data_IF_839006093280
#
_entry.id   IF_839006093280
#
_cell.length_a   1.000
_cell.length_b   1.000
_cell.length_c   1.000
_cell.angle_alpha   90.00
_cell.angle_beta   90.00
_cell.angle_gamma   90.00
#
_symmetry.space_group_name_H-M   'P 1'
#
loop_
_entity.id
_entity.type
_entity.pdbx_description
1 polymer ?
#
# COMPACT_ATOMS: atom_id res chain seq x y z
N UNK A 1 25.13 0.30 -15.52
CA UNK A 1 23.93 0.15 -14.34
C UNK A 1 24.37 0.63 -12.36
N UNK A 2 23.84 1.45 -11.59
CA UNK A 2 23.37 1.18 -10.29
C UNK A 2 23.46 0.03 -9.87
N UNK A 3 23.89 -0.48 -9.05
CA UNK A 3 23.56 -2.01 -7.68
C UNK A 3 22.82 -1.43 -6.89
N UNK A 4 21.95 -2.30 -6.59
CA UNK A 4 20.70 -2.38 -5.49
C UNK A 4 21.13 -1.22 -4.49
N UNK A 5 22.58 -1.91 -3.92
CA UNK A 5 22.99 -1.02 -2.72
C UNK A 5 23.46 0.18 -2.89
N UNK A 6 23.53 0.78 -4.01
CA UNK A 6 24.20 1.84 -4.76
C UNK A 6 22.64 2.95 -4.67
N UNK A 7 21.63 2.70 -5.00
CA UNK A 7 19.98 2.70 -5.13
C UNK A 7 19.96 3.03 -3.57
N UNK A 8 19.99 2.35 -3.07
CA UNK A 8 19.81 2.40 -1.52
C UNK A 8 20.15 3.42 -0.72
N UNK A 9 21.59 3.30 -0.88
CA UNK A 9 22.56 4.42 -0.45
C UNK A 9 22.07 5.85 -0.62
N UNK A 10 21.55 6.01 -2.30
CA UNK A 10 21.29 7.22 -2.55
C UNK A 10 19.95 8.17 -2.22
N UNK A 11 19.00 7.07 -1.89
CA UNK A 11 17.63 6.94 -1.33
C UNK A 11 17.74 7.53 -0.06
N UNK A 12 18.73 6.86 0.56
CA UNK A 12 19.08 7.76 1.97
C UNK A 12 19.62 8.40 2.44
N UNK A 13 20.03 9.49 1.58
CA UNK A 13 20.63 10.93 1.61
C UNK A 13 19.82 11.50 1.18
N UNK A 14 18.89 11.09 0.76
CA UNK A 14 17.45 12.47 0.23
C UNK A 14 17.01 12.90 1.78
N UNK A 15 16.46 14.16 1.67
CA UNK A 15 16.13 14.53 2.48
C UNK A 15 14.36 14.00 2.31
N UNK A 16 13.58 14.14 3.52
CA UNK A 16 12.45 13.82 3.30
C UNK A 16 11.14 14.25 2.24
N UNK A 17 11.23 15.54 1.62
CA UNK A 17 10.64 16.44 0.77
C UNK A 17 11.17 15.33 -0.89
N UNK A 18 11.91 15.32 -0.75
CA UNK A 18 13.11 14.71 -2.24
C UNK A 18 12.48 12.97 -2.02
N UNK A 19 12.21 12.13 -0.75
CA UNK A 19 12.28 11.23 -0.75
C UNK A 19 10.49 11.19 -1.23
N UNK A 20 9.50 11.77 -0.50
CA UNK A 20 8.19 11.70 -0.99
C UNK A 20 7.94 12.27 -2.41
N UNK A 21 8.94 12.97 -2.90
CA UNK A 21 8.80 13.14 -4.18
C UNK A 21 8.96 11.71 -5.41
N UNK A 22 10.52 11.23 -5.09
CA UNK A 22 10.66 10.05 -5.41
C UNK A 22 9.75 8.78 -5.26
N UNK A 23 9.56 8.79 -3.84
CA UNK A 23 8.03 7.33 -4.38
C UNK A 23 6.95 7.87 -4.96
N UNK A 24 6.87 9.06 -5.08
CA UNK A 24 5.50 9.44 -5.61
C UNK A 24 5.68 8.74 -7.25
N UNK A 25 7.24 9.46 -7.85
CA UNK A 25 7.35 8.64 -8.98
C UNK A 25 7.24 6.92 -8.99
N UNK A 26 8.20 6.80 -8.10
CA UNK A 26 8.19 5.08 -8.35
C UNK A 26 6.91 4.47 -8.22
N UNK A 27 5.92 5.16 -7.45
CA UNK A 27 4.48 4.44 -7.32
C UNK A 27 3.79 4.79 -8.80
N UNK A 28 4.11 5.93 -9.86
CA UNK A 28 3.24 5.94 -11.09
C UNK A 28 4.07 5.59 -12.20
N UNK A 29 5.29 5.03 -11.92
CA UNK A 29 6.00 3.92 -13.02
C UNK A 29 5.61 2.62 -12.63
N UNK A 30 5.14 2.16 -11.74
CA UNK A 30 4.87 1.12 -11.58
C UNK A 30 3.57 0.58 -12.30
N UNK A 31 3.62 -0.52 -13.54
CA UNK A 31 2.94 -0.92 -13.78
C UNK A 31 1.81 -1.71 -13.10
N UNK A 32 0.65 -1.64 -13.79
CA UNK A 32 -0.61 -2.33 -13.04
C UNK A 32 0.05 -4.15 -13.13
N UNK A 33 -0.37 -5.06 -12.08
CA UNK A 33 0.20 -6.12 -12.08
C UNK A 33 -0.53 -6.45 -13.49
N UNK A 34 -0.07 -7.68 -14.18
CA UNK A 34 -0.94 -8.60 -15.35
C UNK A 34 -2.12 -8.86 -14.83
N UNK A 35 -3.58 -8.93 -15.21
CA UNK A 35 -4.34 -8.98 -15.09
C UNK A 35 -4.85 -7.87 -14.57
N UNK A 36 -4.65 -6.79 -14.71
CA UNK A 36 -5.18 -5.10 -13.97
C UNK A 36 -5.04 -4.55 -15.13
N UNK A 37 -6.08 -4.56 -16.12
CA UNK A 37 -6.87 -3.48 -17.03
C UNK A 37 -7.19 -2.11 -16.15
N UNK A 38 -6.99 -0.75 -16.09
CA UNK A 38 -6.97 0.12 -15.14
C UNK A 38 -8.74 0.35 -14.61
N UNK A 39 -9.48 -0.18 -15.24
CA UNK A 39 -10.85 -0.09 -14.83
C UNK A 39 -11.12 -1.49 -13.68
N UNK A 40 -10.99 -2.03 -13.71
CA UNK A 40 -10.98 -3.86 -13.04
C UNK A 40 -10.05 -3.68 -11.92
N UNK A 41 -8.53 -3.21 -11.53
CA UNK A 41 -7.40 -2.92 -10.92
C UNK A 41 -8.43 -3.24 -9.40
N UNK A 42 -8.84 -2.83 -8.79
CA UNK A 42 -9.29 -2.68 -7.64
C UNK A 42 -10.36 -3.48 -6.97
N UNK A 43 -11.42 -3.89 -8.31
CA UNK A 43 -11.86 -5.86 -7.94
C UNK A 43 -10.80 -6.53 -7.87
N UNK A 44 -9.68 -6.63 -8.91
CA UNK A 44 -9.48 -7.64 -8.86
C UNK A 44 -8.55 -8.06 -7.81
N UNK A 45 -7.41 -7.21 -6.93
CA UNK A 45 -7.12 -7.34 -5.47
C UNK A 45 -8.11 -7.40 -4.73
N UNK A 46 -9.49 -7.03 -4.56
CA UNK A 46 -10.64 -6.67 -3.80
C UNK A 46 -10.98 -8.45 -3.36
N UNK A 47 -11.14 -8.92 -4.52
CA UNK A 47 -10.88 -10.41 -4.90
C UNK A 47 -9.97 -11.12 -4.06
N UNK A 48 -8.73 -10.66 -4.81
CA UNK A 48 -7.46 -11.66 -4.23
C UNK A 48 -7.55 -11.25 -2.57
N UNK A 49 -7.66 -10.24 -1.86
CA UNK A 49 -8.13 -10.29 -0.08
C UNK A 49 -9.03 -11.25 0.28
N UNK A 50 -9.89 -10.91 -0.65
CA UNK A 50 -11.54 -12.42 0.03
C UNK A 50 -11.14 -13.24 0.08
N UNK A 51 -10.20 -13.95 -0.56
CA UNK A 51 -9.61 -15.39 -1.19
C UNK A 51 -8.37 -15.43 0.18
N UNK A 52 -7.58 -14.24 -0.03
CA UNK A 52 -6.32 -14.61 1.25
C UNK A 52 -7.06 -14.47 2.72
N UNK A 53 -8.28 -13.83 2.73
CA UNK A 53 -9.05 -13.62 4.06
C UNK A 53 -9.84 -14.50 4.27
N UNK A 54 -10.23 -15.52 3.48
CA UNK A 54 -11.26 -16.95 3.03
C UNK A 54 -10.28 -17.94 3.98
N UNK A 55 -8.85 -17.82 3.53
CA UNK A 55 -7.83 -18.88 4.06
C UNK A 55 -7.36 -18.58 4.95
N UNK A 56 -7.47 -17.45 5.67
CA UNK A 56 -6.72 -17.06 6.95
C UNK A 56 -7.46 -16.56 7.38
N UNK A 57 -8.39 -16.35 8.14
CA UNK A 57 -9.15 -15.47 8.98
C UNK A 57 -8.60 -14.91 10.20
N UNK A 58 -7.46 -15.30 10.26
CA UNK A 58 -6.58 -13.93 11.06
C UNK A 58 -6.06 -12.49 10.67
N UNK A 59 -6.21 -13.14 9.13
CA UNK A 59 -5.55 -11.21 8.66
C UNK A 59 -7.01 -10.52 8.86
N UNK A 60 -7.67 -10.77 9.52
CA UNK A 60 -8.91 -9.88 9.59
C UNK A 60 -8.88 -9.53 10.77
N UNK A 61 -9.45 -7.96 10.46
CA UNK A 61 -9.78 -7.17 11.90
C UNK A 61 -11.27 -7.22 12.32
N UNK A 62 -11.53 -7.24 13.52
CA UNK A 62 -13.30 -7.02 13.86
C UNK A 62 -13.70 -6.11 13.44
N UNK A 63 -15.07 -5.68 13.27
CA UNK A 63 -15.47 -4.51 13.37
C UNK A 63 -15.24 -3.22 14.12
N UNK A 64 -15.17 -4.06 15.41
CA UNK A 64 -15.39 -3.04 16.81
C UNK A 64 -14.23 -2.84 16.85
N UNK A 65 -12.79 -3.52 16.66
CA UNK A 65 -11.46 -2.91 16.46
C UNK A 65 -11.08 -2.31 15.02
N UNK A 66 -11.50 -1.94 13.85
CA UNK A 66 -11.69 -1.09 12.99
C UNK A 66 -12.27 0.31 13.26
N UNK A 67 -13.42 0.19 13.86
CA UNK A 67 -14.26 1.43 14.57
C UNK A 67 -13.01 2.10 15.58
N UNK A 68 -12.47 1.18 16.45
CA UNK A 68 -11.51 1.93 16.90
C UNK A 68 -10.26 2.92 16.80
N UNK A 69 -9.83 1.99 15.59
CA UNK A 69 -8.88 2.25 14.79
C UNK A 69 -8.71 3.48 13.87
N UNK A 70 -10.18 3.73 13.37
CA UNK A 70 -10.68 5.02 12.49
C UNK A 70 -11.03 6.05 13.99
N UNK A 71 -11.38 6.11 14.91
CA UNK A 71 -11.50 6.94 15.99
C UNK A 71 -10.54 7.49 16.32
N UNK A 72 -9.10 6.57 16.74
CA UNK A 72 -8.00 6.75 17.00
C UNK A 72 -7.30 7.69 15.98
N UNK A 73 -7.15 7.26 14.54
CA UNK A 73 -6.36 7.82 13.89
C UNK A 73 -7.66 9.60 13.05
N UNK A 74 -8.59 9.32 13.07
CA UNK A 74 -9.28 10.90 13.05
C UNK A 74 -10.06 10.90 13.53
N UNK A 75 -9.98 11.13 14.79
CA UNK A 75 -10.78 11.79 16.21
C UNK A 75 -12.36 11.77 15.83
N UNK A 76 -13.01 10.62 14.68
CA UNK A 76 -14.14 10.90 14.67
C UNK A 76 -15.05 10.47 15.95
N UNK A 77 -15.52 11.15 16.44
CA UNK A 77 -17.20 11.27 17.28
C UNK A 77 -18.02 10.79 16.68
N UNK A 78 -18.49 9.70 17.23
CA UNK A 78 -20.25 9.19 16.55
C UNK A 78 -21.18 10.58 17.36
#
# INVERSE_FOLDING_TARGET
MSTLAEAEKLILSLSEKERAHLIGKLLRSLRPPPGVDGKNAGIAEALRRSDELKSNPELGISIEELDTRIRERFGWKS
#
